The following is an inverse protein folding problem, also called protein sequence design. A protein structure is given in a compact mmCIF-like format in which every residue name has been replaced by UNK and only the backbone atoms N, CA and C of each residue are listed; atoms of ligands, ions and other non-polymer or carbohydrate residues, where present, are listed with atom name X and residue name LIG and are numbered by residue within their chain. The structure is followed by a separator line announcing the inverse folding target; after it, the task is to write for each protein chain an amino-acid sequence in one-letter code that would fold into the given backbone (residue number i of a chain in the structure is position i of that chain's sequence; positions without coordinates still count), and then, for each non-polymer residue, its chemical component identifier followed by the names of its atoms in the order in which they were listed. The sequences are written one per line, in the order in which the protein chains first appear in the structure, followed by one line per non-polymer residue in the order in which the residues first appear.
data_IF_712332231238
#
_entry.id   IF_712332231238
#
_cell.length_a   1.000
_cell.length_b   1.000
_cell.length_c   1.000
_cell.angle_alpha   90.00
_cell.angle_beta   90.00
_cell.angle_gamma   90.00
#
_symmetry.space_group_name_H-M   'P 1'
#
loop_
_entity.id
_entity.type
_entity.pdbx_description
1 polymer ?
#
# COMPACT_ATOMS: atom_id res chain seq x y z
N UNK A 1 4.58 -5.47 5.07
CA UNK A 1 4.28 -4.39 4.24
C UNK A 1 5.98 -3.50 3.84
N UNK A 2 6.07 -2.99 2.58
CA UNK A 2 6.59 -2.50 2.33
C UNK A 2 6.78 -0.73 1.62
N UNK A 3 7.51 -0.15 2.14
CA UNK A 3 7.65 1.49 1.43
C UNK A 3 8.72 2.12 0.91
N UNK A 4 8.69 1.97 -0.78
CA UNK A 4 9.44 2.45 -1.84
C UNK A 4 10.02 3.95 -1.52
N UNK A 5 10.73 4.31 -1.32
CA UNK A 5 11.19 6.09 -1.13
C UNK A 5 12.45 6.61 -2.38
N UNK A 6 11.90 7.34 -3.01
CA UNK A 6 12.34 7.89 -3.84
C UNK A 6 12.82 9.61 -3.66
N UNK A 7 14.15 9.85 -3.85
CA UNK A 7 14.77 11.16 -3.28
C UNK A 7 16.59 10.95 -3.65
N UNK A 8 16.54 11.78 -4.69
CA UNK A 8 18.16 11.93 -5.16
C UNK A 8 19.34 12.66 -4.07
N UNK A 9 18.39 12.91 -3.06
CA UNK A 9 19.35 13.30 -2.25
C UNK A 9 20.09 12.69 -0.76
N UNK A 10 20.77 11.55 -1.41
CA UNK A 10 21.44 10.56 -0.21
C UNK A 10 21.03 10.63 1.39
N UNK A 11 21.26 11.96 1.95
CA UNK A 11 21.12 12.71 3.05
C UNK A 11 19.67 12.27 3.27
N UNK A 12 18.40 12.93 2.64
CA UNK A 12 17.37 13.06 2.67
C UNK A 12 17.09 11.80 2.52
N UNK A 13 17.00 11.23 1.76
CA UNK A 13 17.07 9.57 1.90
C UNK A 13 16.92 8.82 2.94
N UNK A 14 18.78 9.30 3.48
CA UNK A 14 18.70 8.04 4.40
C UNK A 14 18.45 8.56 5.93
N UNK A 15 18.15 9.93 6.04
CA UNK A 15 17.15 10.20 7.00
C UNK A 15 15.72 9.94 7.22
N UNK A 16 15.09 9.83 5.84
CA UNK A 16 13.64 8.94 5.58
C UNK A 16 13.77 7.28 5.73
N UNK A 17 14.81 6.99 5.38
CA UNK A 17 14.91 5.54 5.38
C UNK A 17 15.24 4.80 7.11
N UNK A 18 15.81 6.07 7.87
CA UNK A 18 16.20 5.88 9.03
C UNK A 18 14.88 5.96 9.76
N UNK A 19 13.77 7.19 9.91
CA UNK A 19 12.72 7.26 10.15
C UNK A 19 11.95 6.57 10.30
N UNK A 20 11.53 5.39 9.09
CA UNK A 20 10.91 4.49 8.97
C UNK A 20 11.18 3.04 9.04
N UNK A 21 12.73 2.66 9.01
CA UNK A 21 13.16 1.81 10.11
C UNK A 21 12.72 2.15 11.82
N UNK A 22 13.27 3.25 12.53
CA UNK A 22 12.86 3.49 13.73
C UNK A 22 11.73 3.67 14.38
N UNK A 23 10.64 3.81 13.44
CA UNK A 23 9.22 4.04 14.28
C UNK A 23 8.11 3.10 13.50
N UNK A 24 8.49 2.37 12.89
CA UNK A 24 7.38 1.39 11.98
C UNK A 24 7.59 -0.14 11.53
N UNK A 25 7.06 -0.56 11.41
CA UNK A 25 7.76 -2.33 11.10
C UNK A 25 8.08 -2.49 9.46
N UNK A 26 7.61 -1.31 8.48
CA UNK A 26 7.55 -1.17 7.73
C UNK A 26 9.31 -1.60 7.13
N UNK A 27 9.68 -2.15 5.97
CA UNK A 27 10.77 -2.24 5.15
C UNK A 27 10.70 -1.35 4.09
N UNK A 28 11.45 -0.28 4.40
CA UNK A 28 11.98 0.67 3.22
C UNK A 28 12.59 0.31 2.21
N UNK A 29 12.26 0.59 1.07
CA UNK A 29 13.45 0.29 -0.24
C UNK A 29 13.74 1.67 -0.57
N UNK A 30 14.80 2.26 -0.96
CA UNK A 30 15.65 3.54 -1.46
C UNK A 30 15.46 3.38 -2.81
N UNK A 31 15.44 4.52 -3.46
CA UNK A 31 15.74 5.01 -4.93
C UNK A 31 16.31 6.08 -4.98
N UNK A 32 17.29 6.53 -6.11
CA UNK A 32 17.72 7.49 -6.07
C UNK A 32 17.33 8.45 -7.39
N UNK A 33 16.48 7.75 -7.82
CA UNK A 33 15.16 8.11 -9.57
C UNK A 33 14.52 7.47 -9.59
N UNK A 34 13.67 7.99 -10.39
CA UNK A 34 12.36 7.44 -10.84
C UNK A 34 12.27 6.28 -11.67
N UNK A 35 13.32 6.14 -12.35
CA UNK A 35 13.81 4.49 -13.34
C UNK A 35 13.38 3.85 -12.46
N UNK A 36 14.89 3.52 -11.59
CA UNK A 36 15.07 2.42 -10.84
C UNK A 36 13.90 1.85 -9.92
N UNK A 37 12.91 3.21 -9.08
CA UNK A 37 11.94 2.88 -8.85
C UNK A 37 10.62 2.44 -9.57
N UNK A 38 10.26 2.24 -11.08
CA UNK A 38 9.48 1.99 -11.69
C UNK A 38 9.90 0.42 -12.35
N UNK A 39 11.48 0.42 -12.45
CA UNK A 39 12.01 -0.72 -12.80
C UNK A 39 11.52 -1.66 -11.29
N UNK A 40 11.57 -1.43 -10.28
CA UNK A 40 11.33 -2.04 -9.15
C UNK A 40 9.83 -2.59 -9.00
N UNK A 41 9.49 -1.91 -9.65
CA UNK A 41 7.81 -1.76 -9.22
C UNK A 41 6.83 -3.02 -10.09
N UNK A 42 8.09 -2.97 -11.63
CA UNK A 42 7.21 -3.78 -12.47
C UNK A 42 7.88 -5.41 -12.65
N UNK A 43 8.93 -5.47 -11.35
CA UNK A 43 9.03 -7.23 -11.20
C UNK A 43 8.31 -7.18 -9.60
N UNK A 44 7.08 -6.44 -9.49
CA UNK A 44 6.03 -7.02 -8.64
C UNK A 44 5.90 -6.12 -7.74
N UNK A 45 4.13 -5.87 -7.22
CA UNK A 45 3.66 -4.78 -6.45
C UNK A 45 3.22 -5.61 -5.03
N UNK A 46 3.67 -6.84 -4.88
CA UNK A 46 2.68 -7.13 -3.57
C UNK A 46 3.65 -7.24 -2.32
N UNK A 47 3.08 -6.39 -1.33
CA UNK A 47 2.93 -5.74 -0.23
C UNK A 47 3.93 -4.27 -0.09
N UNK A 48 3.92 -4.13 -1.29
CA UNK A 48 3.69 -2.14 -1.19
C UNK A 48 2.43 -1.25 -1.21
N UNK A 49 3.08 -1.12 -0.37
CA UNK A 49 1.92 -0.04 0.39
C UNK A 49 1.79 0.96 -0.09
N UNK A 50 3.08 2.57 -0.11
CA UNK A 50 3.32 3.62 -0.59
C UNK A 50 4.45 3.57 -1.07
N UNK A 51 4.60 4.84 -1.99
CA UNK A 51 6.19 5.34 -2.57
C UNK A 51 5.72 6.98 -2.20
N UNK A 52 7.04 6.75 -1.27
CA UNK A 52 7.40 8.61 -0.94
C UNK A 52 8.00 8.48 -2.00
N UNK A 53 7.83 9.99 -2.99
CA UNK A 53 8.30 10.68 -3.57
C UNK A 53 8.56 11.60 -3.21
N UNK A 54 9.88 12.34 -3.98
CA UNK A 54 10.51 13.98 -4.00
C UNK A 54 10.07 14.42 -5.45
N UNK A 55 9.65 15.69 -5.20
CA UNK A 55 8.87 16.40 -6.03
C UNK A 55 9.84 16.42 -7.01
N UNK A 56 11.23 17.54 -6.91
CA UNK A 56 13.09 17.86 -7.41
C UNK A 56 13.45 16.59 -7.23
N UNK A 57 13.65 15.76 -8.29
CA UNK A 57 14.29 14.60 -9.06
C UNK A 57 15.81 15.00 -9.53
N UNK A 58 16.64 14.72 -9.41
CA UNK A 58 18.37 15.60 -10.23
C UNK A 58 17.90 14.84 -11.82
N UNK A 59 18.79 15.68 -12.50
CA UNK A 59 18.70 15.24 -14.55
C UNK A 59 17.36 15.84 -14.95
N UNK A 60 16.62 16.71 -14.32
CA UNK A 60 15.13 17.53 -14.71
C UNK A 60 14.03 15.93 -14.51
N UNK A 61 14.29 15.02 -13.96
CA UNK A 61 13.02 14.12 -13.81
C UNK A 61 12.35 15.25 -12.36
N UNK A 62 11.33 14.58 -13.14
CA UNK A 62 10.00 15.53 -12.24
C UNK A 62 9.29 14.40 -11.65
N UNK A 63 9.32 14.47 -10.17
CA UNK A 63 8.55 13.30 -9.50
C UNK A 63 7.15 13.33 -9.50
N UNK A 64 6.22 14.41 -9.85
CA UNK A 64 5.02 14.45 -9.95
C UNK A 64 4.73 13.80 -11.52
N UNK A 65 5.59 13.34 -12.78
CA UNK A 65 5.68 12.75 -13.36
C UNK A 65 5.62 11.21 -13.27
N UNK A 66 7.06 11.36 -12.59
CA UNK A 66 6.68 9.44 -11.93
C UNK A 66 5.72 9.16 -11.18
N UNK A 67 5.30 9.77 -10.44
CA UNK A 67 4.08 9.92 -9.28
C UNK A 67 2.79 9.72 -10.19
N UNK A 68 2.61 10.06 -11.47
CA UNK A 68 1.37 9.99 -12.54
C UNK A 68 1.52 8.79 -13.19
N UNK A 69 3.02 8.37 -13.86
CA UNK A 69 3.09 7.22 -14.16
C UNK A 69 2.55 5.93 -13.38
N UNK A 70 3.16 6.00 -11.98
CA UNK A 70 3.04 5.12 -10.95
C UNK A 70 1.18 4.57 -10.80
N UNK A 71 0.48 5.95 -10.76
CA UNK A 71 -1.19 5.93 -9.66
C UNK A 71 -1.45 5.35 -11.92
N UNK A 72 -1.45 5.73 -12.91
CA UNK A 72 -2.05 5.30 -14.36
C UNK A 72 -1.64 3.57 -13.93
N UNK A 73 -0.33 3.39 -13.63
CA UNK A 73 -0.18 1.46 -13.85
C UNK A 73 -0.56 0.59 -12.27
N UNK A 74 -0.21 1.01 -11.06
CA UNK A 74 -0.44 0.81 -10.09
C UNK A 74 -1.75 1.69 -9.13
N UNK A 75 -2.32 1.87 -9.53
CA UNK A 75 -3.79 2.67 -8.76
C UNK A 75 -3.71 2.11 -7.23
N UNK A 76 -3.43 0.82 -6.60
CA UNK A 76 -3.37 0.63 -5.59
C UNK A 76 -2.27 1.18 -4.48
N UNK A 77 -1.39 1.98 -5.34
CA UNK A 77 -0.54 1.86 -4.40
C UNK A 77 -0.74 3.70 -4.61
N UNK A 78 -0.30 4.26 -3.00
CA UNK A 78 -0.32 5.17 -2.10
C UNK A 78 0.69 6.24 -2.45
N UNK A 79 0.75 7.59 -3.34
CA UNK A 79 1.53 8.43 -3.11
C UNK A 79 1.80 9.35 -2.10
N UNK A 80 2.84 9.76 -1.98
CA UNK A 80 3.31 10.20 -0.68
C UNK A 80 4.22 11.71 -1.33
N UNK A 81 4.09 12.73 -1.61
CA UNK A 81 5.22 13.31 -1.72
C UNK A 81 5.88 13.98 -0.91
N UNK A 82 6.88 14.08 -0.58
CA UNK A 82 8.25 14.89 0.43
C UNK A 82 8.80 15.83 -0.67
N UNK A 83 8.38 17.27 0.07
CA UNK A 83 9.32 18.18 -0.48
C UNK A 83 9.85 19.30 0.34
N UNK A 84 10.61 19.94 -0.01
CA UNK A 84 10.80 21.01 0.74
C UNK A 84 10.38 22.47 0.63
N UNK A 85 9.52 22.87 -0.80
CA UNK A 85 8.76 23.41 -0.78
C UNK A 85 7.02 23.46 -1.53
N UNK A 86 6.21 23.17 -0.34
CA UNK A 86 5.22 22.30 -0.42
C UNK A 86 4.03 23.47 -1.18
N UNK A 87 4.43 24.63 -0.79
CA UNK A 87 2.97 25.53 -1.15
C UNK A 87 3.61 25.96 -2.89
N UNK A 88 4.80 25.89 -3.00
CA UNK A 88 5.10 26.23 -4.90
C UNK A 88 4.65 24.73 -5.63
N UNK A 89 4.11 23.55 -5.08
CA UNK A 89 3.85 22.65 -5.81
C UNK A 89 2.38 22.16 -6.30
N UNK A 90 1.86 22.79 -5.28
CA UNK A 90 0.34 22.28 -4.33
C UNK A 90 -0.43 22.25 -6.03
N UNK A 91 -0.08 23.58 -6.60
CA UNK A 91 -1.17 23.69 -7.58
C UNK A 91 -0.90 22.77 -8.65
N UNK A 92 0.52 22.34 -9.16
CA UNK A 92 1.38 21.52 -10.45
C UNK A 92 0.42 20.15 -9.68
N UNK A 93 0.55 19.52 -8.08
CA UNK A 93 0.23 18.52 -7.83
C UNK A 93 -1.85 18.11 -8.11
N UNK A 94 -2.18 19.05 -7.96
CA UNK A 94 -4.00 19.21 -8.08
C UNK A 94 -3.78 19.34 -9.71
N UNK A 95 -2.86 19.79 -10.54
CA UNK A 95 -3.25 20.21 -11.61
C UNK A 95 -2.84 18.63 -12.69
N UNK A 96 -2.15 17.84 -11.81
CA UNK A 96 -1.20 16.50 -12.59
C UNK A 96 -2.78 15.69 -12.84
N UNK A 97 -2.04 14.26 -13.93
CA UNK A 97 -3.16 13.85 -14.70
C UNK A 97 -4.42 13.00 -13.83
N UNK A 98 -5.57 13.85 -14.21
CA UNK A 98 -6.75 12.57 -13.56
C UNK A 98 -6.56 11.45 -13.00
N UNK A 99 -5.99 10.74 -13.01
CA UNK A 99 -5.66 9.89 -11.96
C UNK A 99 -4.42 9.53 -10.85
N UNK A 100 -3.86 11.10 -11.08
CA UNK A 100 -2.76 11.23 -9.68
C UNK A 100 -3.50 12.14 -8.36
N UNK A 101 -3.62 10.92 -7.52
CA UNK A 101 -4.61 11.60 -6.05
C UNK A 101 -3.41 11.16 -5.08
N UNK A 102 -2.27 12.39 -4.82
CA UNK A 102 -1.72 12.27 -3.89
C UNK A 102 -2.20 12.01 -2.29
N UNK A 103 -2.11 10.47 -1.77
CA UNK A 103 -2.43 10.40 -0.75
C UNK A 103 -1.87 11.23 0.55
N UNK A 104 -1.31 12.06 0.23
CA UNK A 104 -0.42 13.14 1.49
C UNK A 104 0.67 14.09 0.83
N UNK A 105 1.05 15.06 1.76
CA UNK A 105 2.08 15.97 1.03
C UNK A 105 2.85 16.40 2.66
N UNK A 106 4.20 15.64 2.18
CA UNK A 106 4.90 16.47 3.94
C UNK A 106 5.99 16.99 3.32
N UNK A 107 6.01 18.06 4.30
CA UNK A 107 6.99 19.14 4.29
C UNK A 107 8.42 18.53 4.76
N UNK A 108 9.20 18.78 3.95
CA UNK A 108 11.09 18.18 4.54
C UNK A 108 10.88 19.29 5.94
N UNK A 109 11.13 20.28 5.80
CA UNK A 109 11.22 21.37 7.04
C UNK A 109 10.75 20.50 8.50
N UNK A 110 9.48 20.10 8.33
CA UNK A 110 9.68 19.33 9.60
C UNK A 110 9.34 17.58 9.43
N UNK A 111 10.32 17.48 8.91
CA UNK A 111 10.13 15.54 8.30
C UNK A 111 9.62 15.02 9.68
N UNK A 112 9.99 14.49 10.68
CA UNK A 112 9.50 14.18 11.82
C UNK A 112 8.33 13.89 12.26
N UNK A 113 7.66 15.03 12.54
CA UNK A 113 6.53 15.61 12.64
C UNK A 113 5.52 14.93 11.38
N UNK A 114 5.93 15.73 10.17
CA UNK A 114 5.04 15.44 9.12
C UNK A 114 4.99 13.91 8.77
N UNK A 115 6.15 13.41 8.54
CA UNK A 115 6.41 11.64 8.12
C UNK A 115 5.33 10.81 9.45
N UNK A 116 5.67 11.18 10.49
CA UNK A 116 4.64 10.48 11.49
C UNK A 116 2.93 10.32 11.18
N UNK A 117 2.87 11.68 11.27
CA UNK A 117 1.23 11.78 10.37
C UNK A 117 0.87 11.51 9.11
N UNK A 118 1.71 11.48 8.30
CA UNK A 118 1.50 10.54 7.02
C UNK A 118 1.24 9.20 7.23
N UNK A 119 2.34 8.46 8.04
CA UNK A 119 2.28 7.64 8.30
C UNK A 119 1.44 6.91 9.00
N UNK A 120 0.64 7.54 10.06
CA UNK A 120 -0.86 7.08 10.77
C UNK A 120 -1.34 7.16 10.55
N UNK A 121 -1.87 7.99 9.41
CA UNK A 121 -2.68 8.38 8.10
C UNK A 121 -3.07 6.57 7.00
N UNK A 122 -1.41 6.59 6.56
CA UNK A 122 -1.69 5.36 6.04
C UNK A 122 -1.83 3.65 6.68
N UNK A 123 -1.74 3.94 7.89
CA UNK A 123 -1.93 2.46 9.02
C UNK A 123 -3.44 2.52 8.93
N UNK A 124 -3.94 3.99 9.44
CA UNK A 124 -5.37 3.82 9.40
C UNK A 124 -6.16 3.70 8.14
N UNK A 125 -5.38 4.22 6.92
CA UNK A 125 -6.32 3.56 5.83
C UNK A 125 -6.34 2.52 5.35
N UNK A 126 -4.79 1.93 5.68
CA UNK A 126 -4.80 0.19 5.35
C UNK A 126 -4.89 -0.42 6.21
N UNK A 127 -5.49 -0.22 7.77
CA UNK A 127 -6.84 -1.21 8.33
C UNK A 127 -8.12 -1.09 7.96
N UNK A 128 -8.36 0.22 7.25
CA UNK A 128 -9.61 0.33 6.84
C UNK A 128 -9.90 -0.71 5.55
N UNK A 129 -8.90 -0.60 4.81
CA UNK A 129 -9.02 -1.39 3.27
C UNK A 129 -8.86 -2.80 3.79
N UNK A 130 -8.12 -3.35 4.76
CA UNK A 130 -8.34 -4.78 5.25
C UNK A 130 -10.05 -5.23 5.75
N UNK A 131 -10.40 -4.39 6.54
CA UNK A 131 -11.65 -4.51 7.09
C UNK A 131 -12.46 -4.68 5.74
N UNK A 132 -12.78 -3.63 4.65
CA UNK A 132 -13.41 -3.93 3.98
C UNK A 132 -13.41 -4.79 2.53
N UNK A 133 -11.97 -5.48 2.84
CA UNK A 133 -11.42 -6.58 1.96
C UNK A 133 -12.49 -7.87 2.68
N UNK A 134 -12.49 -8.40 3.61
CA UNK A 134 -13.01 -9.16 4.66
C UNK A 134 -14.71 -9.13 4.26
N UNK A 135 -14.59 -10.58 4.20
CA UNK A 135 -16.24 -11.18 3.08
C UNK A 135 -16.64 -11.91 4.92
N UNK A 136 -18.25 -11.87 4.86
CA UNK A 136 -19.30 -12.23 5.86
C UNK A 136 -19.48 -13.62 5.57
N UNK A 137 -18.71 -14.57 6.14
CA UNK A 137 -19.26 -15.86 5.66
C UNK A 137 -20.16 -16.59 7.00
N UNK A 138 -21.56 -17.08 6.63
CA UNK A 138 -22.44 -17.28 7.47
C UNK A 138 -22.81 -18.99 6.85
N UNK A 139 -22.72 -19.70 8.33
CA UNK A 139 -22.78 -21.39 8.54
C UNK A 139 -23.55 -21.21 9.89
N UNK A 140 -24.39 -21.97 9.60
CA UNK A 140 -25.27 -22.53 10.91
C UNK A 140 -25.89 -21.21 11.70
N UNK A 141 -26.32 -19.99 10.93
CA UNK A 141 -26.01 -18.89 12.09
C UNK A 141 -25.42 -18.64 12.83
N UNK A 142 -24.14 -18.71 12.43
CA UNK A 142 -22.72 -18.25 12.76
C UNK A 142 -22.22 -17.49 11.57
N UNK A 143 -22.00 -16.59 12.12
CA UNK A 143 -21.20 -15.18 11.04
C UNK A 143 -19.63 -15.42 11.41
N UNK A 144 -18.99 -15.50 10.92
CA UNK A 144 -17.41 -15.25 10.64
C UNK A 144 -16.76 -14.29 9.42
N UNK A 145 -15.60 -13.65 9.83
CA UNK A 145 -15.00 -12.69 9.04
C UNK A 145 -13.96 -13.61 7.66
N UNK A 146 -13.44 -13.35 6.59
CA UNK A 146 -12.70 -14.12 6.20
C UNK A 146 -12.02 -12.87 4.94
N UNK A 147 -11.09 -13.15 5.18
CA UNK A 147 -9.77 -12.20 4.26
C UNK A 147 -9.49 -12.91 2.43
N UNK A 148 -10.08 -12.58 1.84
CA UNK A 148 -10.27 -13.64 0.73
C UNK A 148 -8.54 -13.64 -0.05
N UNK A 149 -8.29 -12.40 0.39
CA UNK A 149 -6.33 -12.35 -0.34
C UNK A 149 -5.59 -13.04 0.26
N UNK A 150 -5.87 -13.65 1.98
CA UNK A 150 -4.90 -14.26 3.05
C UNK A 150 -5.53 -15.89 2.50
N UNK A 151 -6.45 -16.28 2.09
CA UNK A 151 -7.05 -17.44 1.57
C UNK A 151 -6.23 -18.11 0.62
N UNK A 152 -5.65 -19.22 0.77
CA UNK A 152 -4.37 -19.85 0.10
C UNK A 152 -5.42 -20.87 -0.58
N UNK A 153 -6.50 -21.79 0.34
CA UNK A 153 -7.21 -23.23 -0.61
C UNK A 153 -8.58 -23.39 0.33
N UNK A 154 -9.43 -23.98 0.03
CA UNK A 154 -10.60 -24.61 1.04
C UNK A 154 -10.48 -25.67 0.36
N UNK A 155 -10.58 -26.40 1.83
CA UNK A 155 -10.58 -28.17 2.02
C UNK A 155 -11.83 -28.78 2.36
N UNK A 156 -12.47 -29.31 1.75
CA UNK A 156 -13.65 -30.14 2.36
C UNK A 156 -13.36 -31.68 2.65
N UNK A 157 -13.60 -32.02 3.82
CA UNK A 157 -13.95 -33.16 4.61
C UNK A 157 -14.90 -33.61 4.93
N UNK A 158 -15.50 -34.21 4.54
CA UNK A 158 -16.91 -35.07 4.70
C UNK A 158 -18.36 -34.18 4.96
N UNK A 159 -18.57 -33.69 6.04
CA UNK A 159 -19.18 -32.32 6.52
C UNK A 159 -18.64 -31.01 6.90
N UNK A 160 -17.64 -30.94 6.98
CA UNK A 160 -15.94 -29.92 7.63
C UNK A 160 -15.92 -29.31 6.66
N UNK A 161 -16.06 -27.82 6.16
CA UNK A 161 -14.82 -27.35 5.36
C UNK A 161 -13.75 -26.66 6.25
N UNK A 162 -12.34 -26.51 5.33
CA UNK A 162 -11.54 -25.75 6.55
C UNK A 162 -11.45 -24.60 5.57
N UNK A 163 -10.79 -23.88 6.28
CA UNK A 163 -10.54 -22.79 5.30
C UNK A 163 -9.07 -21.98 5.54
N UNK A 164 -8.30 -22.54 4.68
CA UNK A 164 -6.84 -22.40 5.23
C UNK A 164 -6.28 -20.70 4.25
N UNK A 165 -5.67 -20.63 5.50
CA UNK A 165 -5.36 -18.88 5.18
C UNK A 165 -3.66 -18.59 5.58
N UNK A 166 -3.26 -17.84 5.12
CA UNK A 166 -1.72 -17.51 5.37
C UNK A 166 -1.36 -17.81 6.85
N UNK A 167 -2.58 -17.41 7.75
CA UNK A 167 -2.01 -16.82 9.17
C UNK A 167 -3.03 -18.34 10.13
N UNK A 168 -4.28 -18.30 10.49
CA UNK A 168 -4.57 -19.09 11.08
C UNK A 168 -5.92 -20.31 10.33
N UNK A 169 -5.66 -20.96 10.31
CA UNK A 169 -6.97 -21.64 9.02
C UNK A 169 -8.17 -21.79 10.60
N UNK A 170 -9.63 -21.64 9.82
CA UNK A 170 -10.59 -21.87 10.59
C UNK A 170 -11.28 -22.94 9.74
N UNK A 171 -11.71 -23.43 10.81
CA UNK A 171 -12.64 -24.71 10.44
C UNK A 171 -14.50 -24.60 10.87
N UNK A 172 -15.64 -25.06 9.78
CA UNK A 172 -16.71 -24.96 9.91
C UNK A 172 -17.25 -26.24 9.50
N UNK A 173 -18.71 -26.57 10.00
CA UNK A 173 -18.89 -27.59 9.33
C UNK A 173 -20.46 -27.25 8.09
N UNK A 174 -19.31 -26.78 7.04
CA UNK A 174 -20.87 -26.69 6.06
C UNK A 174 -20.46 -27.28 4.65
N UNK A 175 -21.01 -27.12 3.58
CA UNK A 175 -20.58 -27.70 2.37
C UNK A 175 -19.71 -26.19 1.94
N UNK A 176 -18.66 -26.71 1.18
CA UNK A 176 -18.04 -26.22 -0.02
C UNK A 176 -19.19 -25.15 -0.80
N UNK A 177 -20.23 -25.50 -1.53
CA UNK A 177 -20.70 -24.44 -2.29
C UNK A 177 -21.69 -23.40 -1.90
N UNK A 178 -21.77 -23.32 -0.25
CA UNK A 178 -22.45 -22.68 0.65
C UNK A 178 -21.35 -21.33 0.71
N UNK A 179 -19.89 -21.65 1.05
CA UNK A 179 -18.75 -20.93 1.46
C UNK A 179 -18.62 -20.47 -0.03
N UNK A 180 -18.43 -21.21 -0.91
CA UNK A 180 -17.91 -20.33 -2.64
C UNK A 180 -18.40 -19.18 -2.84
N UNK A 181 -20.10 -19.17 -2.69
CA UNK A 181 -20.73 -18.21 -3.02
C UNK A 181 -20.30 -16.75 -2.64
N UNK A 182 -19.55 -16.92 -1.21
CA UNK A 182 -19.23 -15.61 -0.59
C UNK A 182 -18.11 -14.82 -1.26
N UNK A 183 -17.58 -15.83 -1.66
CA UNK A 183 -16.18 -15.69 -1.77
C UNK A 183 -16.09 -14.86 -3.72
N UNK A 184 -15.43 -14.17 -4.38
CA UNK A 184 -14.80 -13.52 -5.39
C UNK A 184 -14.68 -14.29 -6.49
N UNK A 185 -15.43 -14.14 -8.00
CA UNK A 185 -15.37 -15.32 -8.90
C UNK A 185 -13.82 -15.51 -9.16
N UNK A 186 -12.43 -14.85 -8.84
CA UNK A 186 -11.40 -14.86 -9.09
C UNK A 186 -11.11 -16.04 -7.99
N UNK A 187 -11.86 -16.58 -7.17
CA UNK A 187 -10.87 -17.70 -6.47
C UNK A 187 -11.77 -19.12 -6.56
#
# INVERSE_FOLDING_TARGET
MIILICDDDKNCLANEEKYIRDNTEAVPECFLGGKELLKRLSAGTEDIAAVFMDIELDNSENGIMVAEQISNLYPDIRIIFLTAYSLKYCEEIFLAGKNLVPFALVDKQNLDVNLKRAMDKLRTALDSDKEKSRIAVTVNSETFFVEPMQTLYLESNAHTLIIVTSGENKSVRSKLSDVLEAFPPYF
#
